data_IF_694410200615
#
_entry.id   IF_694410200615
#
_cell.length_a   1.000
_cell.length_b   1.000
_cell.length_c   1.000
_cell.angle_alpha   90.00
_cell.angle_beta   90.00
_cell.angle_gamma   90.00
#
_symmetry.space_group_name_H-M   'P 1'
#
loop_
_entity.id
_entity.type
_entity.pdbx_description
1 polymer ?
#
# COMPACT_ATOMS: atom_id res chain seq x y z
N UNK A 1 90.01 -14.55 38.19
CA UNK A 1 88.86 -14.41 38.97
C UNK A 1 87.96 -13.68 37.52
N UNK A 2 87.48 -13.93 36.98
CA UNK A 2 86.21 -13.31 35.62
C UNK A 2 84.90 -14.16 35.65
N UNK A 3 83.36 -13.85 35.90
CA UNK A 3 82.58 -14.42 36.01
C UNK A 3 82.22 -13.71 34.57
N UNK A 4 81.77 -15.56 33.60
CA UNK A 4 81.16 -15.13 32.22
C UNK A 4 79.29 -14.86 32.61
N UNK A 5 79.20 -13.92 32.50
CA UNK A 5 77.11 -13.97 32.59
C UNK A 5 76.92 -14.07 30.99
N UNK A 6 75.75 -15.16 31.28
CA UNK A 6 75.35 -16.09 29.63
C UNK A 6 74.07 -15.87 29.61
N UNK A 7 73.58 -14.66 28.51
CA UNK A 7 72.73 -14.12 28.24
C UNK A 7 72.03 -15.30 27.42
N UNK A 8 70.85 -15.33 28.23
CA UNK A 8 69.75 -16.13 27.64
C UNK A 8 68.62 -15.61 26.64
N UNK A 9 68.48 -15.69 25.54
CA UNK A 9 68.12 -14.84 24.35
C UNK A 9 66.46 -15.77 24.27
N UNK A 10 65.41 -15.18 25.31
CA UNK A 10 63.77 -15.76 24.73
C UNK A 10 63.50 -15.39 23.42
N UNK A 11 62.98 -16.16 22.52
CA UNK A 11 62.61 -15.94 21.52
C UNK A 11 61.00 -15.71 21.60
N UNK A 12 60.36 -14.84 21.34
CA UNK A 12 59.07 -14.61 21.51
C UNK A 12 58.50 -15.40 19.81
N UNK A 13 57.72 -16.38 20.12
CA UNK A 13 57.12 -16.76 18.67
C UNK A 13 55.58 -15.92 18.87
N UNK A 14 55.47 -15.33 18.17
CA UNK A 14 53.95 -14.58 17.72
C UNK A 14 53.16 -15.72 16.79
N UNK A 15 52.75 -16.81 17.61
CA UNK A 15 51.14 -17.45 16.84
C UNK A 15 50.51 -16.81 16.31
N UNK A 16 50.51 -16.02 14.61
CA UNK A 16 49.07 -15.73 14.48
C UNK A 16 47.99 -16.75 14.72
N UNK A 17 46.97 -16.37 15.39
CA UNK A 17 45.53 -17.05 15.02
C UNK A 17 45.11 -16.60 14.06
N UNK A 18 45.08 -17.56 13.37
CA UNK A 18 43.87 -17.15 12.21
C UNK A 18 42.45 -17.12 12.57
N UNK A 19 42.12 -15.93 12.75
CA UNK A 19 40.46 -16.31 13.10
C UNK A 19 39.52 -16.88 12.06
N UNK A 20 39.04 -18.50 12.21
CA UNK A 20 38.50 -18.73 11.41
C UNK A 20 36.71 -18.28 11.57
N UNK A 21 36.24 -17.58 9.92
CA UNK A 21 35.43 -17.38 10.33
C UNK A 21 33.76 -18.33 10.41
N UNK A 22 33.70 -18.56 11.77
CA UNK A 22 32.99 -19.85 11.91
C UNK A 22 31.54 -19.19 10.80
N UNK A 23 31.12 -19.39 10.22
CA UNK A 23 29.63 -19.33 10.00
C UNK A 23 28.81 -19.62 10.31
N UNK A 24 28.05 -18.45 11.02
CA UNK A 24 27.57 -18.49 11.84
C UNK A 24 26.13 -18.91 10.94
N UNK A 25 25.18 -19.78 11.83
CA UNK A 25 23.76 -20.57 11.48
C UNK A 25 22.66 -19.44 10.97
N UNK A 26 22.65 -18.08 10.74
CA UNK A 26 22.22 -17.15 9.32
C UNK A 26 22.59 -17.13 8.30
N UNK A 27 23.85 -17.91 7.85
CA UNK A 27 24.30 -18.38 6.36
C UNK A 27 23.75 -19.52 5.60
N UNK A 28 22.65 -19.94 6.58
CA UNK A 28 21.47 -20.95 5.49
C UNK A 28 20.15 -20.27 5.42
N UNK A 29 19.96 -18.95 5.45
CA UNK A 29 18.78 -18.19 4.64
C UNK A 29 18.86 -17.89 3.66
N UNK A 30 19.84 -18.30 3.14
CA UNK A 30 19.75 -18.12 1.24
C UNK A 30 18.82 -19.04 0.57
N UNK A 31 17.78 -19.89 1.20
CA UNK A 31 16.34 -19.94 0.51
C UNK A 31 16.24 -18.36 0.00
N UNK A 32 15.85 -18.73 -1.55
CA UNK A 32 14.94 -17.90 -1.71
C UNK A 32 14.13 -18.17 -1.26
N UNK A 33 13.43 -16.73 -0.41
CA UNK A 33 11.65 -16.87 -0.83
C UNK A 33 11.34 -16.62 -2.02
N UNK A 34 10.58 -17.68 -2.38
CA UNK A 34 10.09 -17.86 -3.53
C UNK A 34 9.35 -16.44 -3.57
N UNK A 35 9.59 -15.16 -4.19
CA UNK A 35 8.46 -14.32 -4.10
C UNK A 35 7.38 -14.39 -3.73
N UNK A 36 6.58 -14.36 -3.14
CA UNK A 36 4.60 -14.93 -3.41
C UNK A 36 4.32 -14.36 -4.61
N UNK A 37 4.17 -15.28 -5.52
CA UNK A 37 3.72 -14.29 -6.99
C UNK A 37 2.62 -13.35 -6.56
N UNK A 38 2.34 -12.34 -7.49
CA UNK A 38 1.78 -11.20 -6.45
C UNK A 38 0.41 -11.93 -6.03
N UNK A 39 0.46 -11.65 -4.40
CA UNK A 39 -0.48 -12.47 -3.91
C UNK A 39 -1.83 -11.60 -3.94
N UNK A 40 -2.59 -12.27 -4.85
CA UNK A 40 -4.32 -11.19 -5.12
C UNK A 40 -4.39 -10.93 -3.42
N UNK A 41 -4.17 -10.18 -3.16
CA UNK A 41 -4.68 -9.50 -1.61
C UNK A 41 -5.37 -8.56 -1.87
N UNK A 42 -6.32 -8.11 -0.99
CA UNK A 42 -7.27 -6.89 -1.45
C UNK A 42 -6.60 -5.59 -1.13
N UNK A 43 -6.44 -4.47 -1.73
CA UNK A 43 -6.06 -3.59 -1.59
C UNK A 43 -6.91 -2.13 -1.47
N UNK A 44 -7.05 -1.29 -1.24
CA UNK A 44 -7.36 -0.06 -1.20
C UNK A 44 -6.88 1.13 -2.22
N UNK A 45 -7.75 2.01 -2.64
CA UNK A 45 -7.36 3.17 -3.46
C UNK A 45 -8.43 4.18 -3.31
N UNK A 46 -7.77 5.60 -2.85
CA UNK A 46 -8.27 6.86 -2.58
C UNK A 46 -8.29 7.93 -3.97
N UNK A 47 -9.32 7.97 -4.22
CA UNK A 47 -9.57 9.56 -5.81
C UNK A 47 -9.76 10.56 -5.31
N UNK A 48 -9.64 11.61 -5.31
CA UNK A 48 -9.75 13.22 -4.69
C UNK A 48 -10.23 13.88 -6.11
N UNK A 49 -11.22 14.81 -5.22
CA UNK A 49 -12.28 15.52 -6.52
C UNK A 49 -11.46 17.12 -5.94
N UNK A 50 -11.83 18.22 -7.29
CA UNK A 50 -12.02 19.14 -6.50
C UNK A 50 -13.70 19.60 -5.90
N UNK A 51 -13.48 20.76 -4.95
CA UNK A 51 -14.44 20.99 -4.30
C UNK A 51 -15.28 21.17 -5.77
N UNK A 52 -16.96 20.60 -4.89
CA UNK A 52 -17.95 20.69 -5.32
C UNK A 52 -18.06 19.59 -6.53
N UNK A 53 -17.00 19.12 -6.58
CA UNK A 53 -17.39 18.14 -7.94
C UNK A 53 -17.06 16.69 -7.91
N UNK A 54 -18.00 16.40 -9.24
CA UNK A 54 -17.39 14.61 -9.25
C UNK A 54 -16.50 14.47 -10.56
N UNK A 55 -16.13 15.74 -11.09
CA UNK A 55 -15.08 15.15 -12.31
C UNK A 55 -13.79 14.45 -12.29
N UNK A 56 -13.50 13.24 -12.62
CA UNK A 56 -12.19 13.01 -12.09
C UNK A 56 -11.32 13.60 -13.23
N UNK A 57 -10.35 14.10 -12.69
CA UNK A 57 -9.19 14.37 -12.94
C UNK A 57 -8.13 13.54 -13.38
N UNK A 58 -7.16 13.89 -14.46
CA UNK A 58 -5.85 13.14 -14.50
C UNK A 58 -5.53 12.28 -13.60
N UNK A 59 -5.09 12.89 -12.68
CA UNK A 59 -4.25 12.17 -11.39
C UNK A 59 -5.36 10.83 -11.05
N UNK A 60 -6.35 11.12 -11.20
CA UNK A 60 -7.18 10.02 -10.66
C UNK A 60 -7.14 9.11 -11.83
N UNK A 61 -7.45 9.14 -13.22
CA UNK A 61 -7.36 8.50 -14.43
C UNK A 61 -6.06 7.73 -13.84
N UNK A 62 -4.90 8.26 -13.55
CA UNK A 62 -3.57 7.40 -13.04
C UNK A 62 -3.82 5.98 -12.12
N UNK A 63 -4.68 6.78 -10.82
CA UNK A 63 -4.97 5.83 -10.10
C UNK A 63 -5.76 4.57 -10.23
N UNK A 64 -6.85 5.16 -11.51
CA UNK A 64 -7.50 3.74 -11.64
C UNK A 64 -6.65 2.72 -12.93
N UNK A 65 -5.40 3.21 -13.70
CA UNK A 65 -4.64 2.55 -14.35
C UNK A 65 -3.79 2.08 -13.86
N UNK A 66 -3.36 2.31 -12.51
CA UNK A 66 -2.83 1.70 -11.32
C UNK A 66 -3.00 0.59 -10.79
N UNK A 67 -4.52 0.57 -10.32
CA UNK A 67 -4.98 -0.10 -9.79
C UNK A 67 -5.40 -1.45 -10.37
N UNK A 68 -5.41 -0.87 -12.31
CA UNK A 68 -5.70 -2.25 -12.70
C UNK A 68 -4.19 -2.87 -13.19
N UNK A 69 -3.42 -2.21 -12.74
CA UNK A 69 -2.02 -2.80 -12.80
C UNK A 69 -1.89 -4.06 -11.88
N UNK A 70 -2.10 -3.27 -10.85
CA UNK A 70 -2.04 -4.20 -9.41
C UNK A 70 -2.88 -5.77 -9.79
N UNK A 71 -4.17 -5.53 -9.96
CA UNK A 71 -4.88 -6.91 -10.27
C UNK A 71 -4.95 -7.76 -10.88
N UNK A 72 -3.68 -7.61 -12.08
CA UNK A 72 -3.19 -8.19 -13.12
C UNK A 72 -3.22 -9.66 -12.09
N UNK A 73 -3.26 -10.68 -13.25
CA UNK A 73 -3.16 -12.27 -13.06
C UNK A 73 -4.33 -12.51 -11.66
N UNK A 74 -4.83 -11.41 -11.46
CA UNK A 74 -6.01 -11.62 -10.28
C UNK A 74 -7.27 -11.75 -10.62
N UNK A 75 -8.25 -12.71 -10.29
CA UNK A 75 -9.54 -12.57 -10.32
C UNK A 75 -10.44 -11.41 -9.70
N UNK A 76 -10.60 -10.39 -10.26
CA UNK A 76 -11.54 -9.04 -8.97
C UNK A 76 -12.90 -9.49 -8.71
N UNK A 77 -12.90 -10.19 -7.29
CA UNK A 77 -14.46 -10.92 -7.13
C UNK A 77 -15.56 -9.11 -7.16
N UNK A 78 -15.10 -8.24 -5.97
CA UNK A 78 -16.00 -7.57 -5.62
C UNK A 78 -15.24 -6.06 -5.75
N UNK A 79 -15.58 -4.79 -5.28
CA UNK A 79 -15.34 -3.86 -5.81
C UNK A 79 -16.10 -2.97 -5.18
N UNK A 80 -16.03 -2.21 -4.08
CA UNK A 80 -16.68 -1.19 -2.96
C UNK A 80 -16.24 -0.09 -3.24
N UNK A 81 -16.93 0.48 -3.79
CA UNK A 81 -17.39 2.24 -3.47
C UNK A 81 -17.49 3.02 -2.88
N UNK A 82 -16.89 3.80 -2.33
CA UNK A 82 -17.51 4.62 -1.02
C UNK A 82 -17.17 6.37 -1.64
N UNK A 83 -18.44 7.25 -1.79
CA UNK A 83 -18.10 8.63 -2.17
C UNK A 83 -18.17 8.73 -0.73
N UNK A 84 -17.74 10.17 -0.50
CA UNK A 84 -17.63 10.81 0.87
C UNK A 84 -17.61 12.54 0.33
N UNK A 85 -17.66 13.44 1.18
CA UNK A 85 -17.62 14.80 0.80
C UNK A 85 -17.31 15.33 1.82
N UNK A 86 -16.78 16.53 2.05
CA UNK A 86 -16.25 17.42 3.13
C UNK A 86 -17.59 18.03 3.98
N UNK A 87 -17.14 18.75 4.91
CA UNK A 87 -18.15 19.65 5.86
C UNK A 87 -18.88 20.74 5.02
N UNK A 88 -18.53 21.31 4.20
CA UNK A 88 -19.00 22.16 3.16
C UNK A 88 -20.45 22.04 2.65
N UNK A 89 -21.03 23.08 2.86
CA UNK A 89 -22.77 22.91 2.12
C UNK A 89 -23.90 22.41 3.49
N UNK A 90 -25.24 22.13 2.74
CA UNK A 90 -25.90 21.29 3.37
C UNK A 90 -25.85 19.50 3.81
N UNK A 91 -25.99 19.36 4.34
CA UNK A 91 -25.92 17.71 4.32
C UNK A 91 -26.16 17.07 3.50
N UNK A 92 -27.68 17.48 2.60
CA UNK A 92 -28.43 16.16 2.17
C UNK A 92 -27.60 17.42 0.33
N UNK A 93 -27.11 17.73 -0.07
CA UNK A 93 -26.31 18.46 -1.20
C UNK A 93 -24.52 17.08 -1.16
N UNK A 94 -24.29 17.37 0.24
CA UNK A 94 -23.04 16.26 0.52
C UNK A 94 -23.52 14.98 0.05
N UNK A 95 -24.49 14.53 0.34
CA UNK A 95 -24.65 13.57 0.52
C UNK A 95 -25.19 13.20 -1.67
N UNK A 96 -25.53 13.99 -2.31
CA UNK A 96 -25.92 13.84 -3.54
C UNK A 96 -24.38 13.85 -4.14
N UNK A 97 -24.07 14.54 -3.46
CA UNK A 97 -22.25 14.91 -4.46
C UNK A 97 -21.81 13.15 -3.80
N UNK A 98 -21.64 12.83 -3.14
CA UNK A 98 -21.14 11.68 -2.44
C UNK A 98 -21.17 10.47 -3.57
N UNK A 99 -22.65 10.45 -3.59
CA UNK A 99 -23.01 9.63 -4.62
C UNK A 99 -22.72 9.69 -5.90
N UNK A 100 -22.81 11.31 -6.47
CA UNK A 100 -22.25 11.44 -7.90
C UNK A 100 -20.92 11.15 -8.24
N UNK A 101 -19.92 10.95 -6.80
CA UNK A 101 -18.51 10.48 -6.79
C UNK A 101 -18.20 9.01 -7.00
N UNK A 102 -19.41 8.39 -6.04
CA UNK A 102 -18.87 7.19 -6.12
C UNK A 102 -19.59 6.37 -7.62
N UNK A 103 -20.72 7.08 -8.47
CA UNK A 103 -21.43 6.81 -9.56
C UNK A 103 -19.78 7.01 -10.86
N UNK A 104 -19.63 8.18 -10.71
CA UNK A 104 -18.35 8.68 -11.54
C UNK A 104 -16.97 7.51 -11.61
N UNK A 105 -16.88 7.32 -10.37
CA UNK A 105 -15.42 6.13 -10.05
C UNK A 105 -15.87 4.72 -10.44
N UNK A 106 -17.03 4.63 -10.10
CA UNK A 106 -17.81 2.87 -10.61
C UNK A 106 -17.81 2.73 -12.27
N UNK A 107 -18.28 3.84 -13.02
CA UNK A 107 -18.13 4.19 -14.28
C UNK A 107 -17.11 3.97 -14.87
N UNK A 108 -16.40 4.30 -14.40
CA UNK A 108 -14.89 4.45 -15.10
C UNK A 108 -13.67 3.29 -14.32
N UNK A 109 -13.78 2.58 -13.44
CA UNK A 109 -14.15 1.14 -13.38
C UNK A 109 -13.98 0.36 -14.05
N UNK A 110 -15.31 0.30 -14.49
CA UNK A 110 -15.96 -0.83 -15.63
C UNK A 110 -15.25 -0.40 -16.85
N UNK A 111 -15.09 0.96 -17.18
CA UNK A 111 -14.11 1.01 -18.59
C UNK A 111 -12.85 0.85 -18.52
N UNK A 112 -12.26 0.91 -16.88
CA UNK A 112 -10.61 0.49 -17.13
C UNK A 112 -10.66 -0.91 -16.92
N UNK A 113 -12.05 -2.18 -17.09
CA UNK A 113 -11.78 -3.35 -17.39
C UNK A 113 -12.08 -4.31 -16.02
N UNK A 114 -13.12 -3.67 -15.02
CA UNK A 114 -13.46 -4.03 -13.90
C UNK A 114 -14.90 -4.18 -14.04
N UNK A 115 -15.06 -4.19 -15.25
CA UNK A 115 -16.90 -4.13 -15.47
C UNK A 115 -17.26 -5.70 -15.17
N UNK A 116 -16.88 -6.89 -14.87
CA UNK A 116 -17.31 -8.17 -14.39
C UNK A 116 -16.99 -8.51 -13.15
N UNK A 117 -16.99 -7.59 -11.87
CA UNK A 117 -16.63 -7.61 -10.62
C UNK A 117 -18.13 -6.80 -10.01
N UNK A 118 -18.88 -7.61 -9.16
CA UNK A 118 -19.89 -7.05 -8.11
C UNK A 118 -19.23 -5.76 -7.66
N UNK A 119 -20.41 -4.54 -8.11
CA UNK A 119 -20.03 -3.32 -7.48
C UNK A 119 -20.97 -3.07 -6.42
N UNK A 120 -20.34 -2.53 -5.37
CA UNK A 120 -21.14 -2.36 -3.81
C UNK A 120 -20.87 -0.69 -3.98
N UNK A 121 -21.73 0.29 -4.25
CA UNK A 121 -21.69 1.24 -4.24
C UNK A 121 -22.32 1.99 -2.77
N UNK A 122 -21.83 3.07 -2.04
CA UNK A 122 -22.17 3.61 -0.64
C UNK A 122 -21.79 4.90 -0.93
N UNK A 123 -22.62 6.00 -0.73
CA UNK A 123 -22.58 7.45 -0.26
C UNK A 123 -22.56 7.79 1.04
N UNK A 124 -21.55 8.20 1.89
CA UNK A 124 -22.16 8.96 3.24
C UNK A 124 -22.01 10.01 3.28
N UNK A 125 -21.53 11.14 2.49
CA UNK A 125 -22.12 12.22 2.29
C UNK A 125 -21.03 13.06 3.28
N UNK A 126 -21.27 13.89 4.12
CA UNK A 126 -20.59 14.63 5.46
C UNK A 126 -20.33 13.89 6.41
N UNK A 127 -20.91 12.60 6.82
CA UNK A 127 -20.81 12.18 8.18
C UNK A 127 -19.18 11.73 8.06
N UNK A 128 -18.74 12.10 9.14
CA UNK A 128 -16.96 12.16 9.57
C UNK A 128 -16.31 13.13 9.34
N UNK A 129 -16.80 14.05 8.29
CA UNK A 129 -15.92 15.74 7.76
C UNK A 129 -15.37 16.15 8.87
N UNK A 130 -16.16 16.31 10.23
CA UNK A 130 -15.39 17.19 11.28
C UNK A 130 -14.81 16.33 11.83
N UNK A 131 -13.35 16.80 12.89
CA UNK A 131 -13.12 16.06 13.56
C UNK A 131 -13.57 16.33 14.82
N UNK A 132 -13.25 15.86 16.41
CA UNK A 132 -13.86 15.57 17.25
C UNK A 132 -13.76 17.44 18.04
N UNK A 133 -12.64 18.10 17.25
CA UNK A 133 -12.64 19.36 17.68
C UNK A 133 -13.53 20.18 16.88
N UNK A 134 -13.71 20.06 16.08
CA UNK A 134 -15.22 20.44 14.88
C UNK A 134 -14.61 20.92 14.05
N UNK A 135 -13.07 20.90 13.74
CA UNK A 135 -12.37 21.02 12.11
C UNK A 135 -12.67 20.51 11.23
N UNK A 136 -12.90 21.17 10.18
CA UNK A 136 -13.73 20.36 8.67
C UNK A 136 -11.91 19.35 8.68
N UNK A 137 -12.30 18.64 7.73
CA UNK A 137 -11.48 17.49 7.17
C UNK A 137 -11.39 17.68 5.23
N UNK A 138 -10.54 18.53 4.53
CA UNK A 138 -10.72 18.75 3.62
C UNK A 138 -10.39 17.71 2.49
N UNK A 139 -9.45 16.57 3.28
CA UNK A 139 -9.45 15.23 2.85
C UNK A 139 -9.90 14.20 2.55
N UNK A 140 -12.12 14.98 3.20
CA UNK A 140 -12.83 13.86 2.53
C UNK A 140 -13.63 14.14 1.02
N UNK A 141 -13.00 14.93 0.44
CA UNK A 141 -13.15 14.82 -1.49
C UNK A 141 -13.03 14.11 -1.79
N UNK A 142 -13.25 12.72 -2.00
CA UNK A 142 -12.56 11.56 -2.62
C UNK A 142 -14.16 10.33 -2.53
N UNK A 143 -13.32 9.47 -3.38
CA UNK A 143 -13.98 8.41 -3.24
C UNK A 143 -13.05 7.13 -2.95
N UNK A 144 -13.47 6.49 -1.43
CA UNK A 144 -12.28 4.89 -1.51
C UNK A 144 -12.95 3.76 -2.14
N UNK A 145 -11.78 3.58 -3.06
CA UNK A 145 -12.35 1.82 -3.69
C UNK A 145 -11.65 1.21 -2.79
N UNK A 146 -12.48 0.06 -2.39
CA UNK A 146 -11.87 -1.55 -1.63
C UNK A 146 -11.69 -2.68 -3.04
N UNK A 147 -10.56 -3.18 -3.29
CA UNK A 147 -10.87 -4.10 -3.99
C UNK A 147 -10.33 -5.31 -3.49
N UNK A 148 -11.67 -6.64 -3.67
CA UNK A 148 -11.48 -7.78 -3.58
C UNK A 148 -10.88 -9.02 -3.99
N UNK A 149 -9.89 -9.04 -3.96
CA UNK A 149 -9.22 -10.27 -5.23
C UNK A 149 -9.17 -11.70 -4.70
N UNK A 150 -9.19 -12.41 -5.57
CA UNK A 150 -8.52 -13.67 -5.60
C UNK A 150 -7.58 -14.13 -6.64
N UNK A 151 -7.07 -15.69 -6.21
CA UNK A 151 -6.16 -16.16 -7.36
C UNK A 151 -6.88 -16.50 -8.57
N UNK A 152 -6.86 -16.04 -9.82
CA UNK A 152 -7.90 -17.28 -10.54
C UNK A 152 -7.76 -18.41 -10.79
N UNK A 153 -8.79 -19.58 -10.96
CA UNK A 153 -8.69 -20.97 -10.80
C UNK A 153 -7.73 -21.22 -12.22
N UNK A 154 -7.13 -22.52 -11.58
CA UNK A 154 -6.57 -23.06 -12.52
C UNK A 154 -7.32 -23.95 -13.72
#
# INVERSE_FOLDING_TARGET
MKRTRATILIGAVLALTACAETGGPWRTLKKPVAAAGPGCAGFTSSIYFDQDSAALTPEAKMVLANARAQARGCQVRAVRVIGLADAVGASPANLALSKRRADAVSSALAAHGFGKADFDLAAIGDAGATTAAGVAAPLRRRADIIFDLTPKPR
#
